data_IF_909338714101
#
_entry.id   IF_909338714101
#
_cell.length_a   1.000
_cell.length_b   1.000
_cell.length_c   1.000
_cell.angle_alpha   90.00
_cell.angle_beta   90.00
_cell.angle_gamma   90.00
#
_symmetry.space_group_name_H-M   'P 1'
#
loop_
_entity.id
_entity.type
_entity.pdbx_description
1 polymer ?
#
# COMPACT_ATOMS: atom_id res chain seq x y z
N UNK A 1 -1.43 -11.26 27.07
CA UNK A 1 -0.97 -10.79 24.83
C UNK A 1 -0.45 -9.72 25.34
N UNK A 2 0.85 -9.10 24.95
CA UNK A 2 1.16 -7.75 24.70
C UNK A 2 1.10 -7.22 23.64
N UNK A 3 0.27 -5.91 23.52
CA UNK A 3 -0.22 -5.12 22.21
C UNK A 3 0.96 -4.02 22.61
N UNK A 4 1.92 -3.58 21.35
CA UNK A 4 2.18 -2.29 21.51
C UNK A 4 0.90 -1.18 20.39
N UNK A 5 0.59 -0.22 21.51
CA UNK A 5 0.18 0.92 21.40
C UNK A 5 0.55 2.39 20.91
N UNK A 6 0.09 2.77 19.52
CA UNK A 6 0.59 4.23 19.12
C UNK A 6 -0.36 5.17 19.65
N UNK A 7 0.22 5.96 20.63
CA UNK A 7 -0.58 7.06 21.36
C UNK A 7 0.21 8.61 20.74
N UNK A 8 -0.84 9.37 19.77
CA UNK A 8 -0.99 10.65 19.27
C UNK A 8 -1.22 11.58 19.91
N UNK A 9 -0.77 12.65 20.44
CA UNK A 9 -1.30 13.57 20.78
C UNK A 9 -1.78 14.71 19.48
N UNK A 10 -3.22 14.91 19.39
CA UNK A 10 -3.52 15.70 18.02
C UNK A 10 -3.93 17.55 18.90
N UNK A 11 -4.40 17.28 19.73
CA UNK A 11 -4.96 18.59 20.70
C UNK A 11 -4.90 18.33 22.00
N UNK A 12 -4.42 19.53 22.86
CA UNK A 12 -4.77 19.60 23.93
C UNK A 12 -5.60 18.26 24.61
N UNK A 13 -6.78 18.16 24.47
CA UNK A 13 -8.01 17.47 25.01
C UNK A 13 -8.28 16.50 23.90
N UNK A 14 -7.48 16.27 23.01
CA UNK A 14 -7.48 14.81 22.18
C UNK A 14 -6.34 14.33 21.83
N UNK A 15 -6.43 12.78 22.51
CA UNK A 15 -5.10 11.93 22.58
C UNK A 15 -5.75 10.86 21.44
N UNK A 16 -5.10 10.20 20.08
CA UNK A 16 -5.44 9.40 19.15
C UNK A 16 -4.52 7.80 19.93
N UNK A 17 -5.20 6.89 19.84
CA UNK A 17 -4.64 5.72 20.59
C UNK A 17 -5.07 4.74 19.35
N UNK A 18 -3.76 4.00 19.05
CA UNK A 18 -3.87 3.31 17.36
C UNK A 18 -2.80 1.82 17.92
N UNK A 19 -3.55 0.55 17.55
CA UNK A 19 -2.84 -0.72 18.05
C UNK A 19 -1.94 -0.97 16.44
N UNK A 20 -0.71 -1.22 16.85
CA UNK A 20 0.27 -0.99 16.10
C UNK A 20 0.25 -2.39 15.44
N UNK A 21 -0.01 -2.34 13.84
CA UNK A 21 -0.58 -3.48 13.06
C UNK A 21 -1.88 -3.58 12.56
N UNK A 22 -2.51 -2.95 13.27
CA UNK A 22 -4.01 -2.88 13.34
C UNK A 22 -5.01 -1.83 12.78
N UNK A 23 -5.03 -1.29 11.58
CA UNK A 23 -5.36 0.03 10.69
C UNK A 23 -6.99 0.54 11.79
N UNK A 24 -7.38 -0.74 11.89
CA UNK A 24 -9.15 -0.43 12.13
C UNK A 24 -9.02 -0.67 13.67
N UNK A 25 -8.17 -0.18 14.31
CA UNK A 25 -8.26 -0.18 15.86
C UNK A 25 -7.80 1.10 16.21
N UNK A 26 -8.67 2.27 16.35
CA UNK A 26 -8.44 3.61 16.60
C UNK A 26 -9.31 4.25 17.22
N UNK A 27 -8.80 4.62 18.39
CA UNK A 27 -9.92 4.94 19.66
C UNK A 27 -9.51 6.58 20.13
N UNK A 28 -10.30 7.19 20.31
CA UNK A 28 -9.67 8.89 20.79
C UNK A 28 -10.37 8.97 22.12
N UNK A 29 -9.35 9.62 23.03
CA UNK A 29 -9.64 9.88 24.40
C UNK A 29 -9.39 11.41 24.77
N UNK A 30 -9.92 12.28 25.89
CA UNK A 30 -9.78 13.47 26.33
C UNK A 30 -8.50 13.41 26.75
N UNK A 31 -7.75 12.60 27.19
CA UNK A 31 -6.42 12.37 28.02
C UNK A 31 -5.52 11.21 27.15
N UNK A 32 -4.57 11.03 27.74
CA UNK A 32 -3.43 9.94 27.18
C UNK A 32 -4.53 8.36 27.78
N UNK A 33 -4.46 8.25 29.33
CA UNK A 33 -5.20 7.22 29.66
C UNK A 33 -6.31 7.02 29.31
N UNK A 34 -7.40 8.01 29.43
CA UNK A 34 -8.67 7.54 28.37
C UNK A 34 -8.67 6.75 27.35
N UNK A 35 -8.20 7.50 26.14
CA UNK A 35 -7.53 6.84 25.04
C UNK A 35 -6.60 5.13 25.15
N UNK A 36 -6.12 5.31 25.73
CA UNK A 36 -5.36 3.66 26.28
C UNK A 36 -6.59 2.98 26.84
N UNK A 37 -7.22 3.32 27.80
CA UNK A 37 -8.00 2.45 28.60
C UNK A 37 -9.61 1.59 27.50
N UNK A 38 -9.64 3.31 26.56
CA UNK A 38 -10.89 2.96 25.49
C UNK A 38 -10.12 1.47 24.31
N UNK A 39 -9.15 2.08 24.14
CA UNK A 39 -7.98 1.09 22.50
C UNK A 39 -8.57 -0.49 23.64
N UNK A 40 -7.72 -0.62 25.00
CA UNK A 40 -7.97 -1.74 25.79
C UNK A 40 -9.53 -2.44 25.71
N UNK A 41 -10.39 -2.06 26.16
CA UNK A 41 -11.71 -2.46 26.11
C UNK A 41 -12.07 -3.04 24.53
N UNK A 42 -12.14 -1.76 23.49
CA UNK A 42 -12.05 -2.54 22.02
C UNK A 42 -11.33 -3.64 21.91
N UNK A 43 -10.15 -3.79 22.13
CA UNK A 43 -9.47 -4.80 21.65
C UNK A 43 -9.44 -6.20 22.76
N UNK A 44 -10.11 -5.56 23.82
CA UNK A 44 -10.73 -7.14 24.19
C UNK A 44 -12.20 -7.44 24.23
N UNK A 45 -13.10 -6.57 23.51
CA UNK A 45 -14.10 -6.90 22.60
C UNK A 45 -13.93 -7.25 21.31
N UNK A 46 -12.71 -6.93 20.48
CA UNK A 46 -12.35 -7.81 19.60
C UNK A 46 -11.68 -9.04 19.37
N UNK A 47 -11.34 -9.31 20.35
CA UNK A 47 -10.50 -10.63 20.99
C UNK A 47 -11.69 -11.95 21.65
N UNK A 48 -12.72 -11.44 22.34
CA UNK A 48 -13.72 -12.26 22.48
C UNK A 48 -14.82 -12.24 21.25
N UNK A 49 -14.87 -11.75 19.82
CA UNK A 49 -15.66 -12.02 18.74
C UNK A 49 -14.70 -12.74 17.54
N UNK A 50 -13.47 -12.40 17.61
CA UNK A 50 -12.35 -13.00 16.85
C UNK A 50 -11.24 -13.62 17.13
N UNK A 51 -10.63 -14.32 16.39
CA UNK A 51 -9.65 -15.04 16.48
C UNK A 51 -8.23 -14.75 15.33
N UNK A 52 -7.03 -14.41 16.13
CA UNK A 52 -6.01 -13.97 15.01
C UNK A 52 -5.89 -15.08 14.51
N UNK A 53 -5.57 -15.58 13.18
CA UNK A 53 -4.90 -16.54 12.35
C UNK A 53 -3.51 -15.54 11.42
N UNK A 54 -2.80 -16.30 11.61
CA UNK A 54 -1.35 -16.37 10.59
C UNK A 54 -1.28 -17.23 9.44
N UNK A 55 -1.47 -16.12 8.13
CA UNK A 55 -2.03 -16.85 7.10
C UNK A 55 -0.13 -16.05 6.37
N UNK A 56 0.59 -17.44 5.99
CA UNK A 56 1.13 -17.20 5.05
C UNK A 56 0.77 -17.26 3.67
N UNK A 57 1.25 -15.83 3.33
CA UNK A 57 0.40 -16.13 1.83
C UNK A 57 2.09 -15.61 0.67
N UNK A 58 2.63 -16.35 -0.27
CA UNK A 58 3.51 -16.66 -1.23
C UNK A 58 3.94 -15.08 -1.66
N UNK A 59 4.79 -14.70 -1.34
CA UNK A 59 5.32 -13.16 -2.23
C UNK A 59 4.68 -14.07 -4.01
N UNK A 60 4.15 -12.48 -4.17
CA UNK A 60 4.68 -12.61 -5.73
C UNK A 60 5.60 -12.72 -6.37
N UNK A 61 6.18 -13.83 -6.72
CA UNK A 61 6.89 -14.64 -7.38
C UNK A 61 8.12 -13.46 -8.41
N UNK A 62 9.22 -13.04 -7.73
CA UNK A 62 9.85 -12.23 -8.47
C UNK A 62 9.89 -12.13 -10.06
N UNK A 63 9.66 -11.64 -11.14
CA UNK A 63 9.65 -11.53 -12.44
C UNK A 63 11.34 -11.36 -12.04
N UNK A 64 11.72 -12.18 -13.11
CA UNK A 64 12.94 -12.20 -13.76
C UNK A 64 13.28 -10.67 -14.04
N UNK A 65 14.50 -10.21 -13.65
CA UNK A 65 14.65 -8.78 -13.91
C UNK A 65 15.02 -8.29 -15.56
N UNK A 66 15.53 -9.50 -16.04
CA UNK A 66 16.36 -9.74 -17.28
C UNK A 66 15.78 -10.72 -18.27
N UNK A 67 14.34 -10.94 -17.87
CA UNK A 67 13.54 -11.73 -18.64
C UNK A 67 13.29 -11.49 -20.29
N UNK A 68 13.79 -10.13 -20.15
CA UNK A 68 13.30 -9.70 -22.05
C UNK A 68 14.72 -8.40 -22.33
N UNK A 69 15.51 -8.39 -21.24
CA UNK A 69 16.43 -7.38 -22.12
C UNK A 69 17.18 -7.67 -23.29
N UNK A 70 17.51 -7.05 -23.95
CA UNK A 70 17.71 -7.10 -25.19
C UNK A 70 16.91 -8.53 -26.05
N UNK A 71 15.98 -8.67 -25.91
CA UNK A 71 14.94 -9.58 -26.48
C UNK A 71 14.64 -9.43 -28.17
N UNK A 72 15.04 -8.13 -28.42
CA UNK A 72 15.17 -7.64 -29.72
C UNK A 72 16.20 -7.36 -30.58
N UNK A 73 17.48 -7.69 -29.80
CA UNK A 73 18.73 -6.81 -30.50
C UNK A 73 18.77 -7.26 -31.66
N UNK A 74 18.66 -8.71 -31.99
CA UNK A 74 18.86 -8.99 -33.51
C UNK A 74 17.96 -9.07 -34.38
N UNK A 75 16.31 -8.35 -34.06
CA UNK A 75 15.25 -8.74 -34.62
C UNK A 75 15.80 -7.75 -35.98
N UNK A 76 15.54 -8.15 -36.99
CA UNK A 76 15.77 -7.73 -38.34
C UNK A 76 14.30 -6.91 -38.95
N UNK A 77 13.02 -6.67 -38.38
CA UNK A 77 12.05 -6.04 -38.11
C UNK A 77 11.64 -5.05 -37.16
N UNK A 78 13.14 -5.19 -36.25
CA UNK A 78 12.92 -3.79 -35.40
C UNK A 78 12.98 -2.42 -36.03
N UNK A 79 13.92 -2.41 -36.97
CA UNK A 79 14.08 -0.98 -37.61
C UNK A 79 12.85 -0.58 -37.96
N UNK A 80 11.39 -1.33 -39.09
CA UNK A 80 10.61 -0.79 -39.74
C UNK A 80 9.78 -0.79 -38.34
N UNK A 81 9.46 -1.49 -37.45
CA UNK A 81 8.47 -1.00 -35.97
C UNK A 81 9.13 0.40 -35.21
N UNK A 82 10.19 1.05 -35.34
CA UNK A 82 10.49 1.82 -35.00
C UNK A 82 9.59 3.47 -35.90
N UNK A 83 10.25 2.74 -37.31
CA UNK A 83 9.77 4.14 -38.11
C UNK A 83 7.91 4.06 -38.16
N UNK A 84 7.59 2.92 -37.86
CA UNK A 84 6.17 2.96 -38.06
C UNK A 84 5.72 3.68 -36.68
N UNK A 85 6.70 3.29 -35.30
CA UNK A 85 5.97 3.99 -34.62
C UNK A 85 6.52 5.75 -34.15
N UNK A 86 7.32 6.14 -34.96
CA UNK A 86 7.72 7.41 -35.37
C UNK A 86 6.49 8.20 -36.27
N UNK A 87 5.82 7.65 -37.39
CA UNK A 87 4.87 7.71 -38.04
C UNK A 87 3.49 8.07 -37.08
N UNK A 88 3.44 7.44 -36.05
CA UNK A 88 2.06 6.96 -34.92
C UNK A 88 2.48 8.45 -34.33
N UNK A 89 3.20 9.06 -34.12
CA UNK A 89 3.70 9.68 -33.13
C UNK A 89 3.85 11.52 -33.62
N UNK A 90 4.09 11.38 -34.96
CA UNK A 90 3.67 12.84 -35.81
C UNK A 90 2.69 13.00 -35.76
N UNK A 91 1.78 11.49 -36.41
CA UNK A 91 0.56 12.34 -36.73
C UNK A 91 -0.45 12.66 -35.56
N UNK A 92 0.10 11.89 -34.22
CA UNK A 92 -0.89 12.32 -32.95
C UNK A 92 -0.22 14.09 -33.02
N UNK A 93 0.68 13.83 -32.77
CA UNK A 93 1.44 15.08 -32.24
C UNK A 93 0.73 16.49 -33.59
N UNK A 94 0.28 15.88 -34.35
CA UNK A 94 -0.63 17.12 -35.34
C UNK A 94 -1.69 17.30 -34.84
N UNK A 95 -2.28 16.21 -34.50
CA UNK A 95 -4.15 16.05 -34.08
C UNK A 95 -3.93 16.80 -32.36
N UNK A 96 -3.23 17.09 -31.49
CA UNK A 96 -3.22 18.05 -30.39
C UNK A 96 -3.24 19.26 -31.06
N UNK A 97 -2.53 19.47 -31.93
CA UNK A 97 -2.40 20.99 -32.35
C UNK A 97 -3.83 21.66 -33.93
N UNK A 98 -4.79 21.12 -33.65
CA UNK A 98 -6.12 21.75 -34.07
C UNK A 98 -7.17 21.73 -33.06
#
# INVERSE_FOLDING_TARGET
MQYQVFVKNESPERFVASVVGMNNVIEVGKTEEEAIDRIRLALEGLLHQGKFVSLEVPSPSEFPPMKYAGILADDSSFDDLVEKLVAIRKQENLRDDE
#
